data_IF_408049453536
#
_entry.id   IF_408049453536
#
_cell.length_a   1.000
_cell.length_b   1.000
_cell.length_c   1.000
_cell.angle_alpha   90.00
_cell.angle_beta   90.00
_cell.angle_gamma   90.00
#
_symmetry.space_group_name_H-M   'P 1'
#
loop_
_entity.id
_entity.type
_entity.pdbx_description
1 polymer ?
#
# COMPACT_ATOMS: atom_id res chain seq x y z
N UNK A 1 5.91 -35.24 3.03
CA UNK A 1 6.04 -35.71 2.02
C UNK A 1 4.77 -35.12 1.04
N UNK A 2 3.96 -33.68 0.86
CA UNK A 2 3.42 -33.37 0.43
C UNK A 2 2.32 -34.33 -0.78
N UNK A 3 1.26 -34.72 -0.19
CA UNK A 3 -0.18 -35.42 -1.40
C UNK A 3 -0.73 -34.51 -1.91
N UNK A 4 -0.86 -34.17 -3.04
CA UNK A 4 -1.16 -33.20 -4.04
C UNK A 4 -1.52 -33.89 -4.93
N UNK A 5 -2.82 -34.39 -5.00
CA UNK A 5 -3.20 -34.75 -6.34
C UNK A 5 -3.33 -34.76 -7.54
N UNK A 6 -2.89 -33.43 -7.91
CA UNK A 6 -2.51 -32.77 -9.25
C UNK A 6 -1.54 -32.33 -9.35
N UNK A 7 -0.63 -32.14 -10.53
CA UNK A 7 0.69 -31.60 -10.52
C UNK A 7 0.08 -30.19 -11.07
N UNK A 8 0.92 -29.23 -10.70
CA UNK A 8 0.43 -27.43 -11.02
C UNK A 8 0.52 -27.89 -13.57
N UNK A 9 -0.49 -26.72 -13.08
CA UNK A 9 -1.12 -26.60 -14.70
C UNK A 9 -0.47 -25.93 -15.51
N UNK A 10 0.41 -25.99 -16.30
CA UNK A 10 1.26 -25.42 -17.51
C UNK A 10 1.10 -23.77 -17.38
N UNK A 11 2.32 -23.64 -17.21
CA UNK A 11 1.83 -21.86 -16.70
C UNK A 11 1.29 -21.50 -15.75
N UNK A 12 2.14 -22.33 -14.44
CA UNK A 12 1.57 -21.73 -12.85
C UNK A 12 2.52 -20.63 -12.52
N UNK A 13 2.46 -19.89 -11.95
CA UNK A 13 2.72 -19.21 -11.65
C UNK A 13 3.10 -18.63 -10.30
N UNK A 14 4.34 -18.40 -9.17
CA UNK A 14 4.28 -18.27 -7.88
C UNK A 14 3.90 -16.54 -7.61
N UNK A 15 2.50 -16.61 -7.10
CA UNK A 15 1.79 -15.98 -6.38
C UNK A 15 2.37 -14.55 -5.41
N UNK A 16 4.31 -14.99 -5.30
CA UNK A 16 4.52 -13.52 -4.55
C UNK A 16 5.49 -13.11 -5.68
N UNK A 17 5.93 -13.73 -6.49
CA UNK A 17 6.91 -13.34 -7.62
C UNK A 17 6.40 -13.07 -8.84
N UNK A 18 5.36 -13.76 -9.11
CA UNK A 18 4.81 -13.77 -10.89
C UNK A 18 5.76 -14.16 -11.85
N UNK A 19 6.66 -15.13 -11.39
CA UNK A 19 7.73 -15.77 -12.22
C UNK A 19 7.09 -17.32 -12.30
N UNK A 20 7.21 -17.98 -13.33
CA UNK A 20 6.77 -19.54 -13.07
C UNK A 20 7.39 -20.69 -12.76
N UNK A 21 6.50 -21.59 -11.69
CA UNK A 21 7.24 -22.35 -10.78
C UNK A 21 7.38 -23.48 -12.03
N UNK A 22 8.26 -24.40 -11.10
CA UNK A 22 8.39 -26.02 -11.55
C UNK A 22 7.10 -26.65 -11.85
N UNK A 23 7.47 -27.16 -12.66
CA UNK A 23 5.93 -27.95 -13.28
C UNK A 23 5.61 -29.43 -11.99
N UNK A 24 6.35 -29.39 -11.19
CA UNK A 24 6.42 -30.48 -10.27
C UNK A 24 6.31 -29.85 -8.61
N UNK A 25 6.09 -30.54 -7.68
CA UNK A 25 6.09 -30.38 -6.47
C UNK A 25 7.75 -31.10 -5.92
N UNK A 26 8.22 -30.25 -5.15
CA UNK A 26 9.42 -30.22 -5.34
C UNK A 26 9.97 -29.65 -3.81
N UNK A 27 11.62 -29.59 -3.71
CA UNK A 27 12.01 -29.43 -2.36
C UNK A 27 12.05 -27.62 -2.82
N UNK A 28 11.87 -27.04 -3.96
CA UNK A 28 11.96 -25.49 -4.61
C UNK A 28 10.31 -25.21 -4.46
N UNK A 29 9.46 -25.94 -5.49
CA UNK A 29 8.12 -25.57 -5.26
C UNK A 29 6.97 -26.14 -4.42
N UNK A 30 6.50 -25.22 -4.02
CA UNK A 30 5.49 -26.11 -2.89
C UNK A 30 4.18 -25.23 -3.23
N UNK A 31 3.00 -25.92 -3.00
CA UNK A 31 1.82 -25.17 -2.93
C UNK A 31 1.28 -25.18 -1.38
N UNK A 32 0.23 -24.05 -1.16
CA UNK A 32 -0.94 -23.57 -0.21
C UNK A 32 -1.42 -24.85 0.19
N UNK A 33 -1.39 -25.78 1.27
CA UNK A 33 -2.31 -27.08 1.87
C UNK A 33 -3.57 -26.71 1.84
N UNK A 34 -4.21 -25.58 2.35
CA UNK A 34 -5.39 -25.49 2.54
C UNK A 34 -6.06 -25.09 1.08
N UNK A 35 -5.50 -24.52 0.17
CA UNK A 35 -6.61 -23.91 -1.28
C UNK A 35 -6.20 -24.89 -1.93
N UNK A 36 -4.96 -25.72 -2.19
CA UNK A 36 -4.32 -26.43 -3.29
C UNK A 36 -4.27 -25.46 -4.60
N UNK A 37 -4.30 -24.00 -4.33
CA UNK A 37 -4.13 -23.72 -5.69
C UNK A 37 -3.56 -22.43 -5.53
N UNK A 38 -3.00 -21.93 -4.55
CA UNK A 38 -2.14 -20.97 -4.50
C UNK A 38 -0.23 -21.85 -4.16
N UNK A 39 0.57 -21.44 -5.75
CA UNK A 39 2.02 -21.85 -5.57
C UNK A 39 3.08 -20.75 -5.34
N UNK A 40 4.04 -21.71 -4.73
CA UNK A 40 5.19 -20.80 -4.55
C UNK A 40 6.79 -21.35 -4.42
N UNK A 41 6.99 -20.22 -4.89
CA UNK A 41 9.11 -20.93 -4.77
C UNK A 41 9.17 -20.72 -3.39
N UNK A 42 9.90 -21.79 -3.11
CA UNK A 42 10.17 -22.05 -1.44
C UNK A 42 11.06 -20.76 -1.06
N UNK A 43 11.68 -20.53 -1.70
CA UNK A 43 12.18 -18.90 -1.26
C UNK A 43 11.53 -17.66 -1.05
N UNK A 44 10.81 -17.61 -2.18
CA UNK A 44 9.52 -16.51 -2.25
C UNK A 44 8.73 -16.93 -0.71
N UNK A 45 7.98 -18.02 -0.59
CA UNK A 45 7.28 -18.17 0.82
C UNK A 45 7.90 -17.82 2.13
N UNK A 46 9.24 -18.38 2.18
CA UNK A 46 10.64 -18.12 3.41
C UNK A 46 10.65 -16.60 3.39
N UNK A 47 10.88 -15.77 2.61
CA UNK A 47 11.48 -14.58 2.53
C UNK A 47 9.67 -13.50 3.12
N UNK A 48 8.49 -13.92 2.48
CA UNK A 48 7.28 -13.66 2.83
C UNK A 48 6.95 -14.02 4.43
N UNK A 49 7.30 -15.15 5.27
CA UNK A 49 7.18 -15.68 6.17
C UNK A 49 8.02 -14.93 7.26
N UNK A 50 9.65 -14.47 6.23
CA UNK A 50 10.40 -13.92 7.30
C UNK A 50 10.12 -12.06 7.55
N UNK A 51 9.37 -11.73 6.91
CA UNK A 51 8.75 -10.53 7.02
C UNK A 51 7.61 -9.90 7.35
N UNK A 52 6.80 -11.18 7.20
CA UNK A 52 5.09 -11.20 7.70
C UNK A 52 5.37 -11.32 9.39
N UNK A 53 5.84 -12.35 9.89
CA UNK A 53 5.93 -12.68 11.23
C UNK A 53 4.62 -13.65 11.25
N UNK A 54 4.44 -14.32 12.58
CA UNK A 54 3.18 -14.91 12.98
C UNK A 54 2.11 -14.36 12.83
N UNK A 55 2.28 -13.16 13.15
CA UNK A 55 1.21 -12.07 13.43
C UNK A 55 0.10 -12.07 11.91
N UNK A 56 1.01 -12.02 11.08
CA UNK A 56 0.40 -11.51 9.55
C UNK A 56 1.05 -12.49 8.29
N UNK A 57 1.51 -13.81 8.97
CA UNK A 57 1.49 -14.98 7.97
C UNK A 57 0.29 -15.68 7.21
N UNK A 58 -0.09 -15.42 6.13
CA UNK A 58 -1.20 -16.08 5.58
C UNK A 58 -1.29 -16.57 3.99
N UNK A 59 -1.76 -16.92 3.80
CA UNK A 59 -1.96 -17.63 2.38
C UNK A 59 -2.75 -15.86 1.51
N UNK A 60 -1.55 -16.04 0.65
CA UNK A 60 -2.23 -14.38 -0.64
C UNK A 60 -3.21 -14.97 -0.91
N UNK A 61 -3.73 -16.07 -1.37
CA UNK A 61 -5.01 -16.05 -2.25
C UNK A 61 -6.55 -16.90 -1.27
N UNK A 62 -6.13 -17.52 -0.52
CA UNK A 62 -7.11 -18.02 0.95
C UNK A 62 -7.71 -17.52 1.97
N UNK A 63 -6.27 -16.45 2.45
CA UNK A 63 -6.16 -15.98 3.72
C UNK A 63 -6.24 -16.78 4.82
N UNK A 64 -6.20 -18.03 4.50
CA UNK A 64 -5.95 -18.77 6.19
C UNK A 64 -5.05 -18.55 6.38
N UNK A 65 -4.84 -18.64 7.64
CA UNK A 65 -4.05 -18.45 8.94
C UNK A 65 -3.20 -20.00 9.56
N UNK A 66 -4.36 -20.79 10.19
CA UNK A 66 -4.34 -21.58 11.08
C UNK A 66 -3.59 -22.75 10.36
N UNK A 67 -4.33 -23.19 9.60
CA UNK A 67 -3.79 -24.45 8.67
C UNK A 67 -2.52 -24.05 7.83
N UNK A 68 -2.32 -23.03 7.03
CA UNK A 68 -1.52 -22.34 6.19
C UNK A 68 -0.15 -22.48 7.77
N UNK A 69 -0.46 -21.80 8.50
CA UNK A 69 0.99 -21.50 9.63
C UNK A 69 2.04 -22.50 9.47
N UNK A 70 0.58 -23.74 10.23
CA UNK A 70 0.92 -24.84 11.07
C UNK A 70 1.53 -26.04 9.85
N UNK A 71 1.59 -25.71 8.51
CA UNK A 71 1.84 -26.85 7.07
C UNK A 71 2.76 -26.08 6.98
N UNK A 72 3.52 -24.79 6.53
CA UNK A 72 4.19 -24.11 6.38
C UNK A 72 5.35 -24.22 7.09
N UNK A 73 5.32 -24.25 8.62
CA UNK A 73 5.98 -24.73 9.63
C UNK A 73 6.80 -26.39 9.27
N UNK A 74 5.72 -27.16 9.06
CA UNK A 74 5.95 -28.24 9.40
C UNK A 74 6.70 -28.95 7.68
N UNK A 75 6.84 -28.17 6.93
CA UNK A 75 7.24 -28.19 5.71
C UNK A 75 8.49 -27.35 5.62
N UNK A 76 9.25 -26.74 7.25
CA UNK A 76 10.25 -26.49 7.40
C UNK A 76 10.78 -24.82 7.08
N UNK A 77 8.87 -24.20 6.70
CA UNK A 77 9.30 -22.53 6.51
C UNK A 77 9.41 -21.96 7.56
N UNK A 78 10.17 -21.27 7.78
CA UNK A 78 10.94 -20.31 9.41
C UNK A 78 9.96 -19.24 9.27
N UNK A 79 9.17 -19.40 10.34
CA UNK A 79 8.39 -18.23 10.97
C UNK A 79 8.82 -17.55 11.93
N UNK A 80 9.12 -16.13 12.37
CA UNK A 80 9.42 -15.66 13.26
C UNK A 80 8.54 -15.22 13.98
N UNK A 81 8.46 -15.17 15.47
CA UNK A 81 7.52 -15.32 16.23
C UNK A 81 7.68 -13.49 16.58
N UNK A 82 6.47 -13.17 15.65
CA UNK A 82 6.52 -11.08 15.71
C UNK A 82 4.96 -11.00 15.74
N UNK A 83 4.66 -10.73 17.06
CA UNK A 83 3.11 -10.30 17.44
C UNK A 83 2.85 -9.14 17.29
N UNK A 84 3.88 -8.29 16.63
CA UNK A 84 3.67 -6.76 15.98
C UNK A 84 3.11 -7.34 14.32
N UNK A 85 2.44 -6.50 14.17
CA UNK A 85 1.93 -6.78 12.81
C UNK A 85 3.44 -6.04 11.93
N UNK A 86 3.59 -6.06 10.56
CA UNK A 86 5.11 -5.22 9.79
C UNK A 86 4.48 -4.07 10.45
N UNK A 87 5.41 -3.42 10.30
CA UNK A 87 5.40 -1.98 10.63
C UNK A 87 4.71 -0.92 9.53
N UNK A 88 3.86 -1.72 8.40
CA UNK A 88 3.64 -0.59 7.32
C UNK A 88 2.95 0.48 7.87
N UNK A 89 2.38 0.65 9.14
CA UNK A 89 1.87 2.00 9.87
C UNK A 89 3.45 2.60 10.69
N UNK A 90 4.78 2.12 10.39
CA UNK A 90 6.13 2.95 10.88
C UNK A 90 6.83 3.36 9.70
N UNK A 91 6.11 2.93 8.90
CA UNK A 91 6.83 3.38 7.33
C UNK A 91 6.24 4.55 7.03
N UNK A 92 6.95 6.33 7.01
CA UNK A 92 6.83 7.37 6.79
C UNK A 92 6.38 7.23 5.07
N UNK A 93 6.77 5.90 4.38
CA UNK A 93 6.20 5.74 2.86
C UNK A 93 5.30 6.56 2.13
N UNK A 94 4.08 6.54 3.29
CA UNK A 94 2.82 7.22 2.46
C UNK A 94 2.58 8.44 3.44
N UNK A 95 3.26 8.84 4.28
CA UNK A 95 3.23 10.25 4.80
C UNK A 95 3.38 11.53 4.05
N UNK A 96 4.29 11.37 2.56
CA UNK A 96 4.19 11.94 1.43
C UNK A 96 2.73 11.97 1.28
N UNK A 97 1.87 10.86 0.62
CA UNK A 97 0.53 10.77 0.15
C UNK A 97 -0.47 11.86 0.70
N UNK A 98 -0.35 11.83 2.75
CA UNK A 98 -0.94 12.62 3.67
C UNK A 98 -0.98 14.08 3.76
N UNK A 99 0.60 14.74 2.66
CA UNK A 99 0.61 16.04 2.60
C UNK A 99 -0.12 16.90 2.07
N UNK A 100 -1.36 17.25 2.87
CA UNK A 100 -2.15 18.54 1.50
C UNK A 100 -0.91 19.45 1.29
N UNK A 101 -1.12 20.14 0.06
CA UNK A 101 -0.38 21.02 -0.65
C UNK A 101 -1.05 22.57 1.01
N UNK A 102 -0.02 23.30 0.89
CA UNK A 102 -0.19 23.99 2.42
C UNK A 102 0.37 25.52 2.20
N UNK A 103 0.33 25.89 1.07
CA UNK A 103 0.99 27.11 0.80
C UNK A 103 0.20 27.74 -0.19
N UNK A 104 0.37 29.05 -0.47
CA UNK A 104 -0.13 29.74 -0.98
C UNK A 104 0.70 30.32 -2.66
N UNK A 105 0.37 29.71 -3.65
CA UNK A 105 1.15 29.42 -5.14
C UNK A 105 0.70 30.80 -6.07
N UNK A 106 -0.11 31.72 -5.06
CA UNK A 106 -0.36 32.98 -5.98
C UNK A 106 0.91 33.83 -5.98
N UNK A 107 1.14 34.31 -7.43
CA UNK A 107 1.97 35.28 -7.77
C UNK A 107 2.60 36.45 -6.63
N UNK A 108 1.73 36.77 -6.52
CA UNK A 108 1.65 37.95 -5.08
C UNK A 108 0.42 37.54 -3.58
N UNK A 109 1.56 37.19 -3.25
CA UNK A 109 0.59 37.12 -1.53
C UNK A 109 0.03 38.17 -0.80
N UNK A 110 -0.99 38.26 -0.17
CA UNK A 110 -1.48 39.40 0.23
C UNK A 110 -1.58 39.55 1.67
N UNK A 111 -1.04 37.46 2.19
CA UNK A 111 -1.68 37.21 3.55
C UNK A 111 -0.58 37.78 4.55
N UNK A 112 -0.87 38.34 5.43
CA UNK A 112 0.24 39.07 6.72
C UNK A 112 1.03 37.85 7.12
N UNK A 113 0.56 37.09 7.64
CA UNK A 113 0.62 35.97 8.26
C UNK A 113 1.48 35.04 7.09
N UNK A 114 2.01 35.23 5.76
CA UNK A 114 3.08 34.39 5.39
C UNK A 114 2.17 33.62 4.19
N UNK A 115 2.72 32.83 3.25
CA UNK A 115 2.47 31.65 2.21
C UNK A 115 2.15 30.67 3.10
N UNK A 116 2.66 30.08 4.04
CA UNK A 116 2.27 28.55 5.16
C UNK A 116 0.89 28.73 5.97
N UNK A 117 0.73 29.90 6.04
CA UNK A 117 -0.76 30.25 7.22
C UNK A 117 -1.87 30.31 6.08
N UNK A 118 -2.65 29.57 7.16
CA UNK A 118 -4.23 29.38 6.68
C UNK A 118 -5.12 29.25 7.24
N UNK A 119 -6.16 29.95 7.43
CA UNK A 119 -7.51 30.05 8.19
C UNK A 119 -8.59 29.14 8.06
N UNK A 120 -9.00 28.19 8.70
CA UNK A 120 -10.09 27.47 8.46
C UNK A 120 -11.26 28.27 7.73
N UNK A 121 -11.69 29.20 8.00
CA UNK A 121 -12.85 30.17 7.13
C UNK A 121 -12.50 31.78 7.19
N UNK A 122 -12.76 31.90 6.21
CA UNK A 122 -12.36 33.79 5.88
C UNK A 122 -11.41 34.29 4.90
N UNK A 123 -10.95 35.64 4.64
CA UNK A 123 -10.01 35.83 3.32
C UNK A 123 -8.79 34.76 3.00
N UNK A 124 -8.47 34.64 4.48
CA UNK A 124 -7.06 33.84 4.35
C UNK A 124 -7.07 32.01 4.29
N UNK A 125 -8.53 31.61 4.06
CA UNK A 125 -8.73 30.13 3.90
C UNK A 125 -7.73 30.10 2.72
N UNK A 126 -7.25 28.77 2.79
CA UNK A 126 -6.38 27.91 1.57
C UNK A 126 -7.38 27.36 0.83
N UNK A 127 -7.81 27.92 -0.51
CA UNK A 127 -8.59 27.21 -1.96
C UNK A 127 -7.63 26.45 -2.01
N UNK A 128 -7.70 24.78 -2.71
CA UNK A 128 -6.89 24.00 -3.29
C UNK A 128 -7.56 23.92 -5.05
N UNK A 129 -7.04 23.58 -5.60
CA UNK A 129 -7.58 23.36 -6.92
C UNK A 129 -7.88 22.07 -7.38
N UNK A 130 -9.03 22.38 -7.75
CA UNK A 130 -10.22 20.80 -7.46
C UNK A 130 -9.55 20.06 -8.38
N UNK A 131 -8.88 20.18 -9.27
CA UNK A 131 -8.59 19.06 -10.38
C UNK A 131 -7.23 18.54 -10.17
N UNK A 132 -6.23 19.27 -9.50
CA UNK A 132 -5.07 18.38 -9.19
C UNK A 132 -4.68 18.16 -7.90
N UNK A 133 -5.12 19.38 -6.88
CA UNK A 133 -5.04 19.42 -5.64
C UNK A 133 -3.47 19.75 -4.86
N UNK A 134 -2.64 19.90 -6.16
CA UNK A 134 -0.99 20.40 -6.13
C UNK A 134 -1.13 21.78 -6.16
N UNK A 135 -1.72 22.73 -6.18
CA UNK A 135 -1.90 23.79 -6.33
C UNK A 135 -2.49 24.70 -4.98
N UNK A 136 -2.26 25.81 -4.22
CA UNK A 136 -3.15 26.39 -3.01
C UNK A 136 -3.14 27.80 -3.73
N UNK A 137 -3.78 28.40 -3.32
CA UNK A 137 -3.79 29.73 -3.41
C UNK A 137 -5.13 30.32 -1.85
N UNK A 138 -4.87 31.15 -1.48
CA UNK A 138 -5.58 32.35 -0.38
C UNK A 138 -6.57 32.69 -1.55
N UNK A 139 -7.88 32.36 -0.94
CA UNK A 139 -9.65 33.50 -1.19
C UNK A 139 -8.95 34.95 -1.87
N UNK A 140 -8.36 35.53 -1.01
CA UNK A 140 -8.53 36.77 -1.05
C UNK A 140 -7.10 37.63 -2.23
N UNK A 141 -6.15 36.50 -2.26
CA UNK A 141 -4.94 35.95 -3.13
C UNK A 141 -5.43 35.99 -4.71
N UNK A 142 -6.37 35.19 -4.86
CA UNK A 142 -7.28 34.80 -5.97
C UNK A 142 -8.21 35.77 -6.23
N UNK A 143 -8.84 36.72 -5.65
CA UNK A 143 -9.72 37.38 -6.01
C UNK A 143 -10.79 36.50 -5.54
N UNK A 144 -11.41 35.12 -5.22
CA UNK A 144 -12.05 35.14 -4.82
C UNK A 144 -12.99 35.45 -4.16
N UNK A 145 -14.70 35.33 -3.95
CA UNK A 145 -15.88 35.43 -3.13
C UNK A 145 -15.57 34.95 -1.88
N UNK A 146 -16.26 35.16 -1.03
CA UNK A 146 -16.77 34.25 0.33
C UNK A 146 -17.68 33.25 0.18
N UNK A 147 -18.95 33.46 -1.12
CA UNK A 147 -19.44 32.28 -1.79
C UNK A 147 -18.61 31.24 -2.52
N UNK A 148 -17.60 31.40 -2.66
CA UNK A 148 -16.64 30.21 -4.31
C UNK A 148 -16.32 29.54 -3.12
N UNK A 149 -17.16 28.30 -3.14
CA UNK A 149 -16.47 26.78 -2.87
C UNK A 149 -15.05 26.06 -3.32
N UNK A 150 -14.82 26.02 -4.34
CA UNK A 150 -13.99 25.88 -5.62
C UNK A 150 -13.06 26.59 -6.42
N UNK A 151 -11.77 26.58 -6.40
CA UNK A 151 -11.11 26.90 -7.36
C UNK A 151 -10.31 26.14 -8.29
N UNK A 152 -9.76 26.88 -9.51
CA UNK A 152 -8.80 25.51 -9.98
C UNK A 152 -7.57 26.88 -11.01
N UNK A 153 -6.09 26.03 -10.41
CA UNK A 153 -5.64 26.80 -10.75
C UNK A 153 -5.34 26.90 -12.21
N UNK A 154 -4.47 27.66 -13.18
CA UNK A 154 -4.32 27.93 -14.51
C UNK A 154 -3.81 26.65 -15.32
N UNK A 155 -3.36 25.97 -14.77
CA UNK A 155 -2.76 24.65 -14.89
C UNK A 155 -4.50 23.58 -15.77
N UNK A 156 -4.90 23.87 -15.08
CA UNK A 156 -5.67 22.79 -14.89
C UNK A 156 -7.09 23.52 -15.54
N UNK A 157 -7.56 24.99 -15.22
CA UNK A 157 -8.85 25.79 -15.85
C UNK A 157 -8.86 25.59 -17.43
#
# INVERSE_FOLDING_TARGET
HQTVDAPPEPGTECIICMEPVEDRISYTTMVCPACKSAWFHRDCIQAHAMHAGIASFQCPLCRDEQEFIVDMFIMGIRIPFRLVLPSWEDNNAYTELFVRHSLCDATVCLCPAGREEAEEEGPWELMLCRSCAAKGTHRRCSGLEDSTSSWECNNCA
#
